data_IF_994251751230
#
_entry.id   IF_994251751230
#
_cell.length_a   1.000
_cell.length_b   1.000
_cell.length_c   1.000
_cell.angle_alpha   90.00
_cell.angle_beta   90.00
_cell.angle_gamma   90.00
#
_symmetry.space_group_name_H-M   'P 1'
#
loop_
_entity.id
_entity.type
_entity.pdbx_description
1 polymer ?
#
# COMPACT_ATOMS: atom_id res chain seq x y z
N UNK A 1 23.18 53.55 21.32
CA UNK A 1 22.20 52.93 21.80
C UNK A 1 21.22 51.99 20.31
N UNK A 2 20.88 50.96 20.43
CA UNK A 2 20.02 49.85 20.34
C UNK A 2 19.90 50.05 18.76
N UNK A 3 20.52 48.80 18.11
CA UNK A 3 19.45 47.72 17.28
C UNK A 3 18.12 48.28 16.41
N UNK A 4 17.90 48.09 15.57
CA UNK A 4 17.13 46.70 14.85
C UNK A 4 17.56 46.22 13.94
N UNK A 5 17.49 44.66 13.61
CA UNK A 5 18.08 44.06 12.66
C UNK A 5 16.64 43.40 12.04
N UNK A 6 16.28 43.21 11.58
CA UNK A 6 14.92 42.72 10.46
C UNK A 6 15.09 41.36 10.39
N UNK A 7 14.98 40.90 11.26
CA UNK A 7 14.48 38.96 11.12
C UNK A 7 13.38 38.62 9.67
N UNK A 8 14.05 38.26 9.16
CA UNK A 8 13.27 37.81 7.50
C UNK A 8 12.41 36.15 8.04
N UNK A 9 11.28 36.26 8.15
CA UNK A 9 11.06 34.85 8.30
C UNK A 9 10.85 33.77 7.86
N UNK A 10 11.71 33.38 7.28
CA UNK A 10 11.23 32.47 6.40
C UNK A 10 10.03 31.36 6.61
N UNK A 11 8.96 31.49 5.80
CA UNK A 11 7.81 30.80 6.05
C UNK A 11 8.71 28.95 5.34
N UNK A 12 8.64 28.46 6.64
CA UNK A 12 9.39 26.86 5.78
C UNK A 12 7.96 26.66 5.81
N UNK A 13 7.89 25.61 4.66
CA UNK A 13 6.80 24.78 3.87
C UNK A 13 7.35 23.38 4.75
N UNK A 14 6.33 22.95 5.44
CA UNK A 14 6.54 22.23 5.97
C UNK A 14 6.16 20.78 5.38
N UNK A 15 7.43 19.60 4.48
CA UNK A 15 6.96 18.35 4.11
C UNK A 15 5.63 17.98 5.04
N UNK A 16 4.53 17.68 4.22
CA UNK A 16 3.57 16.61 4.44
C UNK A 16 4.02 15.70 4.92
N UNK A 17 4.16 15.71 6.49
CA UNK A 17 4.16 14.30 7.42
C UNK A 17 2.88 13.02 6.79
N UNK A 18 3.83 12.42 5.94
CA UNK A 18 2.49 11.36 5.24
C UNK A 18 2.62 10.09 5.71
N UNK A 19 3.59 9.80 6.76
CA UNK A 19 4.00 8.99 6.92
C UNK A 19 3.71 8.40 8.32
N UNK A 20 3.36 9.29 8.98
CA UNK A 20 2.92 9.32 10.69
C UNK A 20 1.59 9.00 10.43
N UNK A 21 0.86 8.84 9.66
CA UNK A 21 -0.84 8.66 9.63
C UNK A 21 -0.86 7.25 9.04
N UNK A 22 -0.40 6.74 8.24
CA UNK A 22 -1.17 5.17 7.19
C UNK A 22 -1.18 4.47 8.32
N UNK A 23 -0.58 4.22 9.58
CA UNK A 23 -0.77 2.91 10.39
C UNK A 23 -1.86 3.26 11.19
N UNK A 24 -2.43 4.30 11.33
CA UNK A 24 -3.70 4.62 11.72
C UNK A 24 -5.03 4.41 11.12
N UNK A 25 -4.94 4.14 9.80
CA UNK A 25 -5.75 4.04 8.81
C UNK A 25 -6.05 2.72 9.05
N UNK A 26 -5.47 1.45 9.94
CA UNK A 26 -5.87 0.17 9.81
C UNK A 26 -5.66 -0.42 11.61
N UNK A 27 -6.86 -1.68 11.54
CA UNK A 27 -6.73 -1.87 13.15
C UNK A 27 -4.85 -2.83 13.19
N UNK A 28 -4.93 -3.28 14.48
CA UNK A 28 -4.10 -3.56 14.67
C UNK A 28 -4.01 -5.39 13.70
N UNK A 29 -4.68 -6.05 13.77
CA UNK A 29 -5.67 -6.92 12.91
C UNK A 29 -4.82 -6.89 11.65
N UNK A 30 -5.33 -6.23 10.69
CA UNK A 30 -5.11 -5.38 9.34
C UNK A 30 -3.31 -5.14 8.93
N UNK A 31 -3.24 -4.75 9.95
CA UNK A 31 -1.11 -4.51 10.32
C UNK A 31 -0.51 -5.57 10.71
N UNK A 32 -1.23 -6.62 11.06
CA UNK A 32 -0.73 -8.30 11.15
C UNK A 32 -0.67 -8.66 10.04
N UNK A 33 -1.74 -9.25 9.49
CA UNK A 33 -2.46 -9.61 7.94
C UNK A 33 -1.15 -8.96 7.04
N UNK A 34 -1.40 -8.10 6.71
CA UNK A 34 -0.37 -6.99 5.88
C UNK A 34 1.71 -7.22 5.92
N UNK A 35 1.56 -7.25 7.24
CA UNK A 35 2.79 -7.61 7.46
C UNK A 35 3.41 -9.06 7.22
N UNK A 36 2.82 -10.18 7.05
CA UNK A 36 2.59 -11.39 6.70
C UNK A 36 2.44 -11.35 5.39
N UNK A 37 1.41 -10.64 4.63
CA UNK A 37 1.98 -10.86 3.14
C UNK A 37 3.33 -10.11 2.65
N UNK A 38 3.82 -8.89 3.86
CA UNK A 38 4.92 -8.29 2.87
C UNK A 38 6.05 -9.00 3.23
N UNK A 39 6.34 -10.06 4.38
CA UNK A 39 7.31 -11.05 4.78
C UNK A 39 6.84 -12.15 3.65
N UNK A 40 5.90 -12.36 2.90
CA UNK A 40 5.73 -13.63 1.81
C UNK A 40 6.28 -13.00 0.55
N UNK A 41 6.05 -11.52 0.43
CA UNK A 41 7.16 -11.45 -0.62
C UNK A 41 8.11 -10.88 -0.43
N UNK A 42 8.92 -10.39 0.48
CA UNK A 42 10.31 -10.35 0.81
C UNK A 42 11.25 -11.61 0.75
N UNK A 43 11.35 -12.31 0.11
CA UNK A 43 12.25 -13.47 0.07
C UNK A 43 13.48 -13.43 0.79
N UNK A 44 14.19 -12.67 0.41
CA UNK A 44 15.29 -12.42 1.23
C UNK A 44 15.12 -11.56 2.37
N UNK A 45 14.62 -11.24 3.12
CA UNK A 45 14.32 -10.37 4.39
C UNK A 45 15.27 -9.09 4.23
N UNK A 46 15.05 -8.81 4.01
CA UNK A 46 15.94 -7.11 3.54
C UNK A 46 15.71 -6.58 4.31
N UNK A 47 13.98 -6.27 4.61
CA UNK A 47 13.12 -5.39 4.75
C UNK A 47 12.29 -4.67 3.43
N UNK A 48 12.71 -4.68 2.52
CA UNK A 48 12.75 -4.37 1.15
C UNK A 48 11.80 -5.33 0.01
N UNK A 49 11.08 -5.01 -0.93
CA UNK A 49 10.59 -5.61 -1.94
C UNK A 49 11.03 -5.28 -2.90
N UNK A 50 11.86 -5.95 -3.90
CA UNK A 50 12.44 -5.64 -5.19
C UNK A 50 11.90 -6.54 -6.54
N UNK A 51 12.76 -6.56 -7.26
CA UNK A 51 12.01 -6.57 -8.66
C UNK A 51 11.91 -8.79 -8.59
N UNK A 52 13.26 -9.19 -7.90
CA UNK A 52 13.46 -10.35 -7.17
C UNK A 52 12.92 -10.85 -6.66
N UNK A 53 12.10 -10.55 -5.51
CA UNK A 53 11.22 -10.79 -4.66
C UNK A 53 10.09 -10.89 -5.25
N UNK A 54 9.24 -10.05 -6.20
CA UNK A 54 8.64 -10.65 -7.06
C UNK A 54 8.11 -11.33 -8.45
N UNK A 55 9.35 -11.49 -8.90
CA UNK A 55 9.57 -12.59 -9.71
C UNK A 55 9.69 -14.20 -8.75
N UNK A 56 10.07 -14.25 -8.09
CA UNK A 56 10.19 -15.47 -7.04
C UNK A 56 8.74 -15.83 -6.12
N UNK A 57 8.15 -14.89 -5.98
CA UNK A 57 6.95 -15.02 -5.28
C UNK A 57 6.24 -15.39 -6.49
N UNK A 58 5.95 -14.81 -7.50
CA UNK A 58 5.05 -15.02 -8.47
C UNK A 58 5.38 -16.16 -9.13
N UNK A 59 6.76 -16.68 -9.61
CA UNK A 59 7.51 -18.02 -9.26
C UNK A 59 6.61 -19.04 -8.46
N UNK A 60 6.42 -18.47 -7.08
CA UNK A 60 6.04 -19.76 -6.49
C UNK A 60 4.33 -20.39 -6.70
N UNK A 61 3.67 -19.06 -7.07
CA UNK A 61 2.58 -19.10 -7.64
C UNK A 61 2.48 -20.15 -9.03
N UNK A 62 3.25 -20.68 -9.33
CA UNK A 62 3.01 -21.12 -11.27
C UNK A 62 3.07 -20.10 -12.07
N UNK A 63 3.19 -19.41 -11.68
CA UNK A 63 3.03 -18.09 -12.92
C UNK A 63 4.89 -17.66 -13.34
N UNK A 64 4.78 -17.17 -14.82
CA UNK A 64 6.43 -16.94 -15.10
C UNK A 64 5.89 -15.33 -15.55
N UNK A 65 6.10 -14.57 -14.79
CA UNK A 65 6.23 -12.79 -15.19
C UNK A 65 6.91 -12.27 -15.82
N UNK A 66 6.74 -11.80 -16.65
CA UNK A 66 7.85 -10.96 -17.91
C UNK A 66 8.65 -9.78 -17.06
N UNK A 67 9.40 -9.85 -16.91
CA UNK A 67 10.34 -8.34 -16.88
C UNK A 67 9.52 -6.83 -16.94
N UNK A 68 9.40 -6.80 -18.01
CA UNK A 68 8.45 -5.73 -18.26
C UNK A 68 7.21 -5.89 -17.58
N UNK A 69 6.50 -6.77 -17.48
CA UNK A 69 5.28 -6.72 -16.48
C UNK A 69 6.11 -6.24 -14.87
N UNK A 70 7.29 -7.08 -14.51
CA UNK A 70 7.33 -6.48 -12.60
C UNK A 70 7.80 -5.20 -13.39
N UNK A 71 9.12 -4.58 -14.07
CA UNK A 71 8.82 -3.27 -14.27
C UNK A 71 7.90 -2.68 -13.88
N UNK A 72 6.65 -2.77 -14.75
CA UNK A 72 5.68 -2.43 -14.24
C UNK A 72 5.59 -2.38 -13.20
N UNK A 73 5.00 -3.20 -12.20
CA UNK A 73 4.98 -2.95 -10.50
C UNK A 73 6.01 -2.68 -9.98
N UNK A 74 6.80 -2.12 -10.46
CA UNK A 74 8.02 -1.51 -9.42
C UNK A 74 7.98 0.12 -9.85
N UNK A 75 7.57 0.38 -11.15
CA UNK A 75 6.81 1.56 -11.81
C UNK A 75 5.79 2.25 -10.72
N UNK A 76 4.91 1.18 -10.22
CA UNK A 76 4.02 1.77 -9.55
C UNK A 76 4.30 2.55 -8.33
N UNK A 77 5.12 2.26 -7.84
CA UNK A 77 5.78 2.78 -6.13
C UNK A 77 6.55 4.13 -6.93
N UNK A 78 6.49 4.56 -6.14
CA UNK A 78 7.15 6.38 -6.15
C UNK A 78 8.38 6.50 -5.38
N UNK A 79 8.94 4.98 -4.81
CA UNK A 79 10.28 5.04 -4.24
C UNK A 79 10.32 3.58 -3.78
N UNK A 80 11.73 3.13 -3.14
CA UNK A 80 11.59 1.77 -2.66
C UNK A 80 10.42 1.18 -1.68
N UNK A 81 10.06 0.53 -2.09
CA UNK A 81 8.92 -0.49 -1.52
C UNK A 81 9.65 -1.39 0.28
N UNK A 82 9.46 -0.57 1.02
CA UNK A 82 9.58 -0.81 2.62
C UNK A 82 8.36 -0.94 3.04
N UNK A 83 7.99 -1.64 4.32
CA UNK A 83 6.34 -2.34 4.59
C UNK A 83 5.85 -0.78 5.20
N UNK A 84 6.31 0.29 4.94
CA UNK A 84 5.40 1.74 5.09
C UNK A 84 4.71 2.03 3.63
N UNK A 85 5.89 1.90 2.84
CA UNK A 85 5.11 2.05 1.64
C UNK A 85 4.37 1.36 1.52
N UNK A 86 4.77 0.44 1.34
CA UNK A 86 3.40 -1.11 1.16
C UNK A 86 2.00 -0.33 1.54
N UNK A 87 2.20 -0.39 2.60
CA UNK A 87 1.08 -0.02 3.56
C UNK A 87 0.52 1.58 2.73
N UNK A 88 1.00 2.51 2.12
CA UNK A 88 1.03 3.85 1.85
C UNK A 88 0.19 3.04 0.56
N UNK A 89 0.64 2.51 -0.38
CA UNK A 89 0.41 2.22 -1.39
C UNK A 89 -0.92 1.83 -1.66
N UNK A 90 -1.30 0.47 -0.62
CA UNK A 90 -2.47 -0.13 -0.01
C UNK A 90 -3.47 1.24 0.62
N UNK A 91 -3.27 1.70 1.55
CA UNK A 91 -3.99 3.08 1.89
C UNK A 91 -4.50 3.73 0.79
N UNK A 92 -3.56 4.34 0.37
CA UNK A 92 -4.01 5.16 -1.14
C UNK A 92 -5.08 4.38 -2.14
N UNK A 93 -4.71 3.09 -2.45
CA UNK A 93 -5.72 2.23 -3.36
C UNK A 93 -7.27 2.26 -2.82
N UNK A 94 -7.06 2.13 -1.77
CA UNK A 94 -8.67 1.71 -0.68
C UNK A 94 -8.74 3.44 -0.09
N UNK A 95 -8.65 3.83 -0.54
CA UNK A 95 -9.11 5.30 0.15
C UNK A 95 -8.90 6.23 -1.06
N UNK A 96 -8.69 5.89 -2.41
CA UNK A 96 -8.79 6.99 -3.54
C UNK A 96 -10.03 6.31 -4.82
N UNK A 97 -10.49 4.85 -3.95
CA UNK A 97 -11.69 4.40 -4.94
C UNK A 97 -12.96 4.48 -3.98
N UNK A 98 -13.88 5.76 -4.60
CA UNK A 98 -15.40 5.67 -4.35
C UNK A 98 -16.00 4.43 -4.61
N UNK A 99 -14.98 3.28 -5.43
CA UNK A 99 -15.07 2.34 -5.21
C UNK A 99 -15.30 0.70 -4.25
N UNK A 100 -14.70 1.16 -3.51
CA UNK A 100 -14.49 0.16 -2.42
C UNK A 100 -15.44 0.69 -1.27
N UNK A 101 -16.27 1.55 -1.17
CA UNK A 101 -17.64 1.79 -0.24
C UNK A 101 -18.17 0.54 -0.36
N UNK A 102 -18.37 -0.23 -1.31
CA UNK A 102 -19.05 -1.64 -1.59
C UNK A 102 -17.55 -2.63 -1.23
N UNK A 103 -16.61 -2.05 -0.49
CA UNK A 103 -15.77 -3.71 -0.50
C UNK A 103 -16.44 -4.33 0.77
N UNK A 104 -16.38 -5.60 0.77
CA UNK A 104 -17.13 -6.24 0.92
C UNK A 104 -16.43 -6.82 2.99
N UNK A 105 -16.36 -5.71 3.54
CA UNK A 105 -16.08 -5.14 5.16
C UNK A 105 -17.80 -5.87 5.56
N UNK A 106 -17.54 -6.89 6.46
CA UNK A 106 -19.01 -7.62 7.17
C UNK A 106 -19.25 -6.87 8.12
N UNK A 107 -20.43 -6.48 8.70
CA UNK A 107 -21.03 -5.68 9.98
C UNK A 107 -20.65 -5.52 10.81
N UNK A 108 -19.14 -6.36 11.31
CA UNK A 108 -18.37 -5.66 12.46
C UNK A 108 -16.99 -5.16 11.84
N UNK A 109 -16.93 -4.76 10.47
CA UNK A 109 -15.70 -3.94 10.15
C UNK A 109 -14.23 -5.14 9.48
N UNK A 110 -14.75 -6.46 9.69
CA UNK A 110 -13.53 -6.99 9.20
C UNK A 110 -14.02 -7.20 7.88
N UNK A 111 -12.51 -7.41 7.02
CA UNK A 111 -12.81 -6.99 5.38
C UNK A 111 -12.58 -8.89 5.13
N UNK A 112 -13.50 -9.19 4.56
CA UNK A 112 -13.73 -10.48 3.55
C UNK A 112 -12.94 -10.73 2.47
N UNK A 113 -11.03 -11.79 3.15
CA UNK A 113 -10.55 -11.90 1.94
C UNK A 113 -11.02 -12.86 0.57
N UNK A 114 -12.39 -13.63 1.00
CA UNK A 114 -12.86 -14.56 0.28
C UNK A 114 -13.84 -13.87 -0.94
N UNK A 115 -14.60 -12.71 -0.24
CA UNK A 115 -15.13 -11.89 -1.28
C UNK A 115 -14.25 -11.24 -2.41
N UNK A 116 -13.03 -10.38 -1.77
CA UNK A 116 -12.41 -9.61 -2.44
C UNK A 116 -11.33 -10.26 -3.73
N UNK A 117 -10.92 -11.63 -3.17
CA UNK A 117 -10.27 -12.54 -4.22
C UNK A 117 -11.35 -12.59 -5.29
N UNK A 118 -12.70 -13.14 -5.05
CA UNK A 118 -13.67 -13.61 -6.26
C UNK A 118 -14.44 -12.14 -6.70
N UNK A 119 -14.06 -10.84 -6.20
CA UNK A 119 -14.00 -9.42 -6.86
C UNK A 119 -12.77 -9.05 -7.95
N UNK A 120 -11.81 -9.67 -7.02
CA UNK A 120 -10.74 -10.00 -8.57
C UNK A 120 -10.81 -10.40 -9.53
N UNK A 121 -11.42 -11.85 -9.27
CA UNK A 121 -11.47 -13.07 -10.14
C UNK A 121 -12.14 -12.87 -11.28
N UNK A 122 -13.64 -12.19 -10.47
CA UNK A 122 -14.56 -12.35 -11.45
C UNK A 122 -15.47 -10.75 -11.80
N UNK A 123 -14.73 -9.87 -11.02
CA UNK A 123 -15.18 -8.25 -11.62
C UNK A 123 -16.21 -8.22 -10.78
N UNK A 124 -16.65 -6.90 -9.73
CA UNK A 124 -17.21 -6.70 -9.33
C UNK A 124 -19.10 -6.96 -9.78
N UNK A 125 -19.48 -8.26 -9.50
CA UNK A 125 -20.35 -8.11 -9.59
C UNK A 125 -21.76 -7.89 -9.12
N UNK A 126 -21.99 -5.89 -10.35
CA UNK A 126 -23.19 -5.87 -10.08
C UNK A 126 -24.36 -6.31 -9.85
N UNK A 127 -24.89 -5.93 -9.11
CA UNK A 127 -26.63 -6.73 -8.43
C UNK A 127 -27.29 -6.13 -9.68
N UNK A 128 -27.33 -6.37 -10.68
CA UNK A 128 -28.65 -5.57 -11.52
C UNK A 128 -29.89 -6.66 -10.75
N UNK A 129 -30.82 -6.08 -10.47
CA UNK A 129 -32.43 -6.33 -9.80
C UNK A 129 -32.78 -7.36 -8.63
#
# INVERSE_FOLDING_TARGET
MSSKRAKAKTTKKQPQRATSSVFAMFDQSQIQEFKEAFNMIDQNRDGFIDKEDLHDMLASLGKNPTDEYLEGMMSEAPGPINFTMFLTMFGEKLNGTDMYREAPIDKKGNFNYVEFTRILKHGAKDKDD
#
